data_IF_612313673584
#
_entry.id   IF_612313673584
#
_cell.length_a   1.000
_cell.length_b   1.000
_cell.length_c   1.000
_cell.angle_alpha   90.00
_cell.angle_beta   90.00
_cell.angle_gamma   90.00
#
_symmetry.space_group_name_H-M   'P 1'
#
loop_
_entity.id
_entity.type
_entity.pdbx_description
1 polymer ?
#
# COMPACT_ATOMS: atom_id res chain seq x y z
N UNK A 1 -10.66 -9.53 -11.04
CA UNK A 1 -9.91 -9.25 -9.84
C UNK A 1 -10.07 -7.72 -9.56
N UNK A 2 -10.80 -7.61 -8.55
CA UNK A 2 -11.53 -6.00 -8.31
C UNK A 2 -10.05 -5.02 -8.36
N UNK A 3 -10.34 -3.81 -8.45
CA UNK A 3 -9.64 -2.48 -8.32
C UNK A 3 -8.94 -2.73 -6.82
N UNK A 4 -9.69 -2.73 -5.66
CA UNK A 4 -9.19 -2.95 -4.39
C UNK A 4 -8.14 -3.88 -4.20
N UNK A 5 -8.42 -5.35 -4.84
CA UNK A 5 -7.52 -6.55 -4.41
C UNK A 5 -6.38 -5.79 -5.36
N UNK A 6 -6.13 -5.43 -5.92
CA UNK A 6 -5.00 -5.03 -6.69
C UNK A 6 -4.58 -4.14 -6.33
N UNK A 7 -4.83 -2.81 -5.68
CA UNK A 7 -3.72 -1.93 -4.70
C UNK A 7 -3.44 -2.69 -3.43
N UNK A 8 -4.68 -3.39 -2.61
CA UNK A 8 -3.96 -4.47 -1.89
C UNK A 8 -2.74 -5.31 -1.77
N UNK A 9 -2.80 -5.77 -3.22
CA UNK A 9 -1.74 -6.65 -3.66
C UNK A 9 -0.54 -6.05 -3.77
N UNK A 10 -0.55 -4.79 -4.18
CA UNK A 10 1.06 -3.76 -4.49
C UNK A 10 1.29 -3.25 -2.74
N UNK A 11 0.55 -2.86 -1.85
CA UNK A 11 0.66 -2.57 -1.10
C UNK A 11 1.23 -3.62 0.00
N UNK A 12 0.99 -4.82 0.12
CA UNK A 12 1.66 -5.90 0.62
C UNK A 12 2.73 -6.24 -0.12
N UNK A 13 3.11 -6.24 -1.38
CA UNK A 13 4.88 -6.34 -2.03
C UNK A 13 5.84 -5.04 -1.49
N UNK A 14 5.05 -3.65 -1.62
CA UNK A 14 5.38 -2.83 -0.53
C UNK A 14 6.19 -3.41 0.70
N UNK A 15 4.92 -3.46 1.02
CA UNK A 15 5.43 -3.54 2.26
C UNK A 15 6.61 -4.36 2.84
N UNK A 16 6.46 -5.71 2.23
CA UNK A 16 7.68 -7.11 2.29
C UNK A 16 9.04 -5.98 1.45
N UNK A 17 8.85 -5.10 0.58
CA UNK A 17 10.30 -5.32 0.25
C UNK A 17 10.70 -3.65 0.94
N UNK A 18 10.06 -3.30 2.08
CA UNK A 18 10.04 -1.94 2.73
C UNK A 18 10.97 -2.70 3.91
N UNK A 19 10.56 -3.83 4.23
CA UNK A 19 11.34 -4.81 5.33
C UNK A 19 12.35 -5.18 5.02
N UNK A 20 12.71 -5.40 3.91
CA UNK A 20 13.94 -6.19 2.89
C UNK A 20 14.90 -4.91 3.12
N UNK A 21 14.69 -3.73 2.50
CA UNK A 21 15.31 -2.91 2.09
C UNK A 21 16.00 -2.13 3.43
N UNK A 22 17.41 -2.12 3.25
CA UNK A 22 17.83 -1.35 3.97
C UNK A 22 18.21 0.49 3.67
N UNK A 23 18.56 0.61 2.46
CA UNK A 23 18.72 1.74 2.31
C UNK A 23 18.00 2.83 2.44
N UNK A 24 18.22 4.00 3.57
CA UNK A 24 17.44 5.02 3.19
C UNK A 24 16.21 5.54 2.54
N UNK A 25 17.09 6.15 1.47
CA UNK A 25 16.27 6.55 0.11
C UNK A 25 15.58 5.72 -0.19
N UNK A 26 16.04 4.74 -0.54
CA UNK A 26 14.88 3.59 -1.00
C UNK A 26 13.70 3.35 0.50
N UNK A 27 13.90 3.18 0.82
CA UNK A 27 12.86 3.06 2.01
C UNK A 27 11.78 4.22 2.05
N UNK A 28 12.34 5.99 2.08
CA UNK A 28 11.76 6.72 1.86
C UNK A 28 10.94 6.87 0.41
N UNK A 29 11.51 6.03 -0.47
CA UNK A 29 10.43 6.21 -1.66
C UNK A 29 9.63 5.10 -1.76
N UNK A 30 9.66 3.98 -0.90
CA UNK A 30 8.53 2.94 -0.82
C UNK A 30 7.61 3.20 0.07
N UNK A 31 8.04 3.94 0.77
CA UNK A 31 6.96 4.14 1.73
C UNK A 31 5.58 5.49 1.29
N UNK A 32 6.53 6.33 0.70
CA UNK A 32 6.20 7.94 -0.29
C UNK A 32 5.21 6.59 -1.64
N UNK A 33 5.55 5.70 -1.83
CA UNK A 33 4.30 4.71 -2.30
C UNK A 33 3.16 4.13 -1.91
N UNK A 34 3.67 3.57 -0.92
CA UNK A 34 2.80 2.71 0.13
C UNK A 34 1.46 4.47 0.49
N UNK A 35 1.86 5.34 0.92
CA UNK A 35 1.22 6.16 1.05
C UNK A 35 -0.03 6.59 -0.07
N UNK A 36 0.90 6.68 -1.35
CA UNK A 36 -0.28 6.57 -2.80
C UNK A 36 -1.50 5.99 -2.84
N UNK A 37 -0.86 4.46 -2.47
CA UNK A 37 -1.65 3.39 -2.40
C UNK A 37 -2.99 3.23 -1.10
N UNK A 38 -2.43 3.80 -0.52
CA UNK A 38 -3.57 3.99 0.46
C UNK A 38 -4.39 5.20 0.44
N UNK A 39 -3.84 6.22 -0.15
CA UNK A 39 -4.60 7.09 -0.42
C UNK A 39 -5.96 6.85 -1.95
N UNK A 40 -5.50 5.48 -2.65
CA UNK A 40 -6.28 5.15 -3.83
C UNK A 40 -6.95 4.49 -2.67
N UNK A 41 -6.36 3.69 -2.02
CA UNK A 41 -7.63 2.63 -1.60
C UNK A 41 -8.55 3.61 -0.61
N UNK A 42 -8.44 4.58 -0.38
CA UNK A 42 -9.47 5.68 0.75
C UNK A 42 -10.36 6.31 -0.49
N UNK A 43 -9.93 6.43 -1.09
CA UNK A 43 -10.27 7.16 -2.64
C UNK A 43 -11.87 6.11 -2.79
N UNK A 44 -11.42 5.12 -3.29
CA UNK A 44 -12.00 3.87 -3.77
C UNK A 44 -13.53 2.99 -2.61
N UNK A 45 -12.82 3.67 -1.75
CA UNK A 45 -13.88 3.11 -0.43
C UNK A 45 -13.17 1.62 -0.35
N UNK A 46 -11.87 1.57 -0.18
CA UNK A 46 -11.32 -0.15 -0.04
C UNK A 46 -10.97 -0.16 1.38
N UNK A 47 -10.34 0.91 2.12
CA UNK A 47 -10.42 0.81 3.04
C UNK A 47 -11.80 1.25 4.58
N UNK A 48 -12.76 1.27 4.14
CA UNK A 48 -13.56 1.73 4.46
C UNK A 48 -14.41 0.15 4.73
N UNK A 49 -14.22 -0.97 3.43
CA UNK A 49 -14.55 -2.25 4.29
C UNK A 49 -13.56 -3.01 4.91
N UNK A 50 -12.47 -2.68 4.70
CA UNK A 50 -11.48 -3.07 5.46
C UNK A 50 -11.91 -2.96 6.84
N UNK A 51 -11.99 -1.59 7.37
CA UNK A 51 -12.12 -1.44 8.20
C UNK A 51 -13.46 -1.37 9.14
N UNK A 52 -14.65 -1.56 8.62
CA UNK A 52 -15.22 -1.98 9.04
C UNK A 52 -15.58 -3.29 9.69
N UNK A 53 -14.87 -3.89 9.98
CA UNK A 53 -15.08 -5.18 10.57
C UNK A 53 -14.73 -5.13 12.33
#
# INVERSE_FOLDING_TARGET
MTHCEQLAGELKVLEELLKQTSSEHKRQEIIHRIDQIKAEQQKHGCLEAANSQ
#
